data_IF_051178938541
#
_entry.id   IF_051178938541
#
_cell.length_a   1.000
_cell.length_b   1.000
_cell.length_c   1.000
_cell.angle_alpha   90.00
_cell.angle_beta   90.00
_cell.angle_gamma   90.00
#
_symmetry.space_group_name_H-M   'P 1'
#
loop_
_entity.id
_entity.type
_entity.pdbx_description
1 polymer ?
#
# COMPACT_ATOMS: atom_id res chain seq x y z
N UNK A 1 -39.19 15.26 54.57
CA UNK A 1 -37.94 15.66 54.48
C UNK A 1 -37.10 14.13 54.38
N UNK A 2 -37.37 13.03 54.88
CA UNK A 2 -36.06 11.84 55.26
C UNK A 2 -36.62 10.86 53.56
N UNK A 3 -37.78 10.88 53.02
CA UNK A 3 -38.08 10.11 51.36
C UNK A 3 -37.64 10.95 50.68
N UNK A 4 -37.11 11.89 50.70
CA UNK A 4 -36.31 12.70 49.37
C UNK A 4 -35.18 12.63 49.51
N UNK A 5 -34.47 12.24 50.53
CA UNK A 5 -33.09 12.27 50.36
C UNK A 5 -32.56 10.67 50.46
N UNK A 6 -33.54 9.52 50.44
CA UNK A 6 -33.61 8.22 50.08
C UNK A 6 -33.67 8.16 48.38
N UNK A 7 -34.11 8.97 47.59
CA UNK A 7 -34.78 8.79 46.31
C UNK A 7 -33.41 9.67 45.79
N UNK A 8 -32.42 10.18 46.24
CA UNK A 8 -31.53 11.26 45.84
C UNK A 8 -30.38 10.55 45.68
N UNK A 9 -29.98 9.61 47.16
CA UNK A 9 -29.05 8.31 47.04
C UNK A 9 -29.06 6.89 46.02
N UNK A 10 -30.48 7.09 45.71
CA UNK A 10 -30.67 6.27 44.79
C UNK A 10 -30.29 6.42 43.46
N UNK A 11 -30.57 7.63 43.16
CA UNK A 11 -30.57 8.42 41.24
C UNK A 11 -28.57 8.39 41.48
N UNK A 12 -27.88 8.78 42.68
CA UNK A 12 -26.73 9.08 42.49
C UNK A 12 -25.99 7.31 42.15
N UNK A 13 -26.13 6.51 42.83
CA UNK A 13 -25.57 5.10 43.09
C UNK A 13 -25.71 4.63 40.87
N UNK A 14 -26.89 4.88 40.60
CA UNK A 14 -27.49 4.24 39.05
C UNK A 14 -26.33 5.42 38.48
N UNK A 15 -26.48 6.56 38.56
CA UNK A 15 -25.84 7.27 37.93
C UNK A 15 -24.25 7.25 37.81
N UNK A 16 -23.64 6.56 38.71
CA UNK A 16 -22.18 5.87 39.03
C UNK A 16 -22.02 5.05 38.74
N UNK A 17 -23.04 4.04 38.64
CA UNK A 17 -23.29 2.62 37.73
C UNK A 17 -23.00 3.07 36.11
N UNK A 18 -23.98 3.90 35.82
CA UNK A 18 -23.66 4.12 34.03
C UNK A 18 -22.66 4.55 33.75
N UNK A 19 -21.83 5.84 34.44
CA UNK A 19 -20.57 6.34 34.41
C UNK A 19 -19.58 5.13 34.43
N UNK A 20 -19.75 4.25 35.39
CA UNK A 20 -18.63 3.51 35.09
C UNK A 20 -18.86 2.05 33.86
N UNK A 21 -19.87 1.99 33.84
CA UNK A 21 -20.28 1.33 32.88
C UNK A 21 -19.45 1.73 31.64
N UNK A 22 -19.64 3.09 31.11
CA UNK A 22 -19.00 3.89 30.16
C UNK A 22 -17.54 4.41 30.29
N UNK A 23 -17.34 4.67 31.31
CA UNK A 23 -15.75 4.29 31.50
C UNK A 23 -14.97 2.89 30.80
N UNK A 24 -15.98 1.48 31.28
CA UNK A 24 -14.78 0.26 31.21
C UNK A 24 -15.01 0.02 29.56
N UNK A 25 -16.01 0.59 28.82
CA UNK A 25 -16.07 0.19 27.35
C UNK A 25 -15.55 0.85 26.32
N UNK A 26 -14.28 2.11 27.21
CA UNK A 26 -13.74 2.87 26.39
C UNK A 26 -12.52 2.13 25.48
N UNK A 27 -13.07 2.16 24.38
CA UNK A 27 -11.49 1.88 23.56
C UNK A 27 -10.40 0.55 23.97
N UNK A 28 -10.72 -0.36 22.60
CA UNK A 28 -9.57 -1.56 22.57
C UNK A 28 -8.81 -0.06 21.57
N UNK A 29 -7.67 0.06 21.51
CA UNK A 29 -6.67 0.97 20.93
C UNK A 29 -5.94 -0.51 19.96
N UNK A 30 -6.06 -0.40 18.55
CA UNK A 30 -5.39 -1.39 17.64
C UNK A 30 -4.00 -1.15 17.94
N UNK A 31 -4.18 -2.13 18.83
CA UNK A 31 -2.20 -2.48 18.65
C UNK A 31 -1.73 -2.77 17.69
N UNK A 32 -1.10 -2.54 16.77
CA UNK A 32 -0.35 -2.92 15.47
C UNK A 32 0.61 -3.79 15.72
N UNK A 33 0.64 -4.85 16.24
CA UNK A 33 1.67 -5.51 16.87
C UNK A 33 2.95 -5.24 15.74
N UNK A 34 4.30 -5.45 16.60
CA UNK A 34 5.96 -5.29 15.42
C UNK A 34 5.66 -6.25 14.81
N UNK A 35 5.10 -7.73 14.97
CA UNK A 35 4.93 -9.20 13.77
C UNK A 35 4.30 -8.55 12.84
N UNK A 36 3.16 -7.58 12.37
CA UNK A 36 2.39 -7.14 11.65
C UNK A 36 3.49 -6.71 10.63
N UNK A 37 3.83 -5.05 11.93
CA UNK A 37 4.66 -4.46 10.72
C UNK A 37 5.73 -4.89 9.78
N UNK A 38 6.49 -5.92 10.49
CA UNK A 38 7.55 -6.54 9.80
C UNK A 38 7.28 -7.34 8.45
N UNK A 39 5.86 -7.96 8.48
CA UNK A 39 5.47 -8.81 7.78
C UNK A 39 4.88 -7.99 6.34
N UNK A 40 4.32 -6.72 6.89
CA UNK A 40 3.81 -5.78 5.92
C UNK A 40 4.77 -5.58 4.52
N UNK A 41 6.14 -4.61 5.70
CA UNK A 41 7.37 -4.33 5.35
C UNK A 41 8.22 -5.29 4.35
N UNK A 42 8.27 -6.45 4.13
CA UNK A 42 8.63 -7.49 3.97
C UNK A 42 8.11 -7.66 2.19
N UNK A 43 6.19 -7.89 2.81
CA UNK A 43 5.15 -7.85 1.75
C UNK A 43 6.38 -6.86 0.47
N UNK A 44 6.10 -5.69 1.31
CA UNK A 44 6.15 -4.29 0.06
C UNK A 44 7.44 -4.70 -0.57
N UNK A 45 8.63 -5.00 0.20
CA UNK A 45 9.85 -5.23 -0.98
C UNK A 45 10.04 -6.55 -1.64
N UNK A 46 9.55 -7.63 -1.61
CA UNK A 46 9.00 -8.65 -2.07
C UNK A 46 8.37 -8.31 -3.22
N UNK A 47 7.23 -7.21 -3.26
CA UNK A 47 6.06 -6.87 -4.52
C UNK A 47 6.99 -5.86 -5.07
N UNK A 48 7.82 -4.50 -4.65
CA UNK A 48 8.99 -3.98 -5.42
C UNK A 48 9.93 -4.76 -6.44
N UNK A 49 10.65 -5.81 -5.50
CA UNK A 49 11.04 -6.36 -6.40
C UNK A 49 11.06 -7.32 -7.50
N UNK A 50 9.81 -8.00 -7.47
CA UNK A 50 8.90 -8.49 -8.31
C UNK A 50 8.19 -7.48 -9.85
N UNK A 51 8.36 -6.33 -9.11
CA UNK A 51 8.07 -5.59 -9.93
C UNK A 51 8.62 -4.75 -11.23
N UNK A 52 9.76 -4.70 -10.20
CA UNK A 52 11.07 -4.03 -10.58
C UNK A 52 11.83 -5.51 -12.00
N UNK A 53 12.09 -6.44 -11.58
CA UNK A 53 12.42 -7.34 -12.22
C UNK A 53 11.27 -7.80 -13.50
N UNK A 54 10.00 -7.69 -13.32
CA UNK A 54 9.13 -8.15 -14.46
C UNK A 54 9.75 -6.59 -15.28
N UNK A 55 9.16 -5.34 -15.40
CA UNK A 55 9.43 -4.40 -15.87
C UNK A 55 11.03 -4.64 -16.50
N UNK A 56 12.07 -5.11 -16.08
CA UNK A 56 13.56 -5.11 -16.71
C UNK A 56 13.38 -6.27 -17.66
N UNK A 57 12.88 -7.04 -17.26
CA UNK A 57 12.86 -8.35 -18.30
C UNK A 57 11.78 -8.28 -19.48
N UNK A 58 10.88 -7.80 -18.99
CA UNK A 58 9.97 -7.20 -20.12
C UNK A 58 10.30 -5.85 -21.16
N UNK A 59 11.03 -5.29 -20.43
CA UNK A 59 10.63 -3.35 -21.29
C UNK A 59 10.62 -3.77 -22.96
N UNK A 60 11.62 -4.47 -23.79
CA UNK A 60 10.91 -4.28 -24.96
C UNK A 60 9.95 -4.61 -25.63
N UNK A 61 8.78 -5.71 -24.95
CA UNK A 61 7.14 -5.87 -24.96
C UNK A 61 6.57 -4.98 -24.52
N UNK A 62 6.73 -4.10 -23.38
CA UNK A 62 6.78 -3.01 -23.03
C UNK A 62 6.16 -1.82 -23.91
N UNK A 63 7.57 -1.94 -24.07
CA UNK A 63 7.96 -0.43 -24.72
C UNK A 63 7.90 -0.59 -26.29
N UNK A 64 7.52 -1.59 -26.79
CA UNK A 64 7.63 -1.60 -28.62
C UNK A 64 9.04 -1.81 -29.31
N UNK A 65 9.14 -1.60 -30.04
CA UNK A 65 10.28 -1.67 -31.04
C UNK A 65 11.08 -0.39 -30.85
N UNK A 66 12.18 -0.56 -30.63
CA UNK A 66 13.56 0.72 -30.36
C UNK A 66 13.48 1.25 -32.32
N UNK A 67 13.78 2.83 -32.03
CA UNK A 67 14.15 3.61 -33.13
C UNK A 67 14.50 2.84 -34.15
N UNK A 68 15.77 2.10 -33.71
CA UNK A 68 17.02 1.52 -34.93
C UNK A 68 16.89 0.00 -34.89
N UNK A 69 15.68 -0.62 -34.70
CA UNK A 69 15.86 -2.26 -34.61
C UNK A 69 16.58 -2.88 -33.63
N UNK A 70 16.95 -1.48 -32.45
CA UNK A 70 17.50 -2.29 -31.40
C UNK A 70 17.09 -2.97 -29.95
N UNK A 71 17.34 -2.96 -28.86
CA UNK A 71 16.51 -3.30 -27.34
C UNK A 71 16.62 -2.02 -26.64
N UNK A 72 15.43 -2.00 -25.94
CA UNK A 72 15.28 -1.67 -25.02
C UNK A 72 16.22 -1.95 -23.50
N UNK A 73 16.83 -0.98 -22.90
CA UNK A 73 17.29 -1.34 -21.63
C UNK A 73 16.90 -0.29 -20.69
N UNK A 74 16.49 -0.98 -19.43
CA UNK A 74 16.31 -0.07 -18.37
C UNK A 74 17.34 0.28 -17.32
N UNK A 75 17.38 1.78 -17.02
CA UNK A 75 17.82 2.74 -16.64
C UNK A 75 17.62 2.68 -15.43
N UNK A 76 16.54 2.82 -15.28
CA UNK A 76 15.97 3.39 -13.61
C UNK A 76 14.55 2.80 -13.49
N UNK A 77 14.06 2.60 -12.56
CA UNK A 77 13.00 2.18 -12.09
C UNK A 77 12.71 2.79 -10.88
N UNK A 78 11.83 3.30 -10.43
CA UNK A 78 10.74 3.77 -9.28
C UNK A 78 9.06 2.69 -9.29
N UNK A 79 9.42 2.24 -7.92
CA UNK A 79 7.69 1.60 -7.87
C UNK A 79 7.18 2.21 -6.55
N UNK A 80 5.92 2.41 -6.18
CA UNK A 80 5.32 3.33 -5.69
C UNK A 80 4.33 1.60 -5.17
N UNK A 81 4.47 0.93 -4.12
CA UNK A 81 4.00 -0.06 -3.81
C UNK A 81 2.06 0.29 -2.96
N UNK A 82 2.13 1.68 -2.81
CA UNK A 82 1.08 1.82 -1.86
C UNK A 82 -0.18 2.35 -2.68
N UNK A 83 0.45 2.41 -4.07
CA UNK A 83 -0.43 3.15 -5.20
C UNK A 83 -0.66 2.00 -6.51
N UNK A 84 0.01 1.16 -6.34
CA UNK A 84 0.38 0.25 -7.41
C UNK A 84 0.41 0.86 -8.89
N UNK A 85 1.37 1.80 -8.67
CA UNK A 85 2.58 2.40 -9.94
C UNK A 85 3.53 2.38 -9.99
N UNK A 86 4.39 2.46 -10.77
CA UNK A 86 5.55 3.40 -11.01
C UNK A 86 6.14 4.05 -12.48
N UNK A 87 7.31 4.24 -12.42
CA UNK A 87 7.97 5.37 -13.35
C UNK A 87 8.92 4.44 -13.75
N UNK A 88 9.49 4.36 -14.80
CA UNK A 88 10.74 3.46 -15.79
C UNK A 88 11.31 4.49 -16.65
N UNK A 89 12.66 4.66 -16.16
CA UNK A 89 13.55 5.37 -17.57
C UNK A 89 14.19 4.17 -18.27
N UNK A 90 14.12 3.76 -19.54
CA UNK A 90 14.88 3.26 -20.04
C UNK A 90 15.90 4.01 -21.99
N UNK A 91 16.37 3.07 -22.77
CA UNK A 91 16.73 3.92 -23.20
C UNK A 91 17.61 2.39 -24.14
N UNK A 92 17.48 3.09 -25.67
CA UNK A 92 18.12 2.11 -26.90
C UNK A 92 19.80 2.35 -27.38
N UNK A 93 20.44 3.08 -26.76
CA UNK A 93 21.49 3.56 -26.72
C UNK A 93 21.69 4.92 -27.82
N UNK A 94 20.18 5.40 -28.36
CA UNK A 94 20.19 6.56 -29.16
C UNK A 94 19.13 7.72 -28.18
N UNK A 95 18.16 7.12 -27.92
CA UNK A 95 17.10 7.99 -27.21
C UNK A 95 16.67 7.78 -26.42
N UNK A 96 16.63 8.25 -25.30
CA UNK A 96 16.15 7.84 -23.76
C UNK A 96 14.61 8.24 -23.57
N UNK A 97 14.31 7.14 -23.02
CA UNK A 97 12.46 7.67 -22.78
C UNK A 97 12.10 7.53 -21.14
N UNK A 98 10.94 7.94 -20.98
CA UNK A 98 10.67 8.11 -19.43
C UNK A 98 8.95 7.59 -19.41
N UNK A 99 8.44 6.70 -19.25
CA UNK A 99 7.10 6.03 -19.02
C UNK A 99 6.77 6.09 -17.39
N UNK A 100 5.39 6.44 -17.71
CA UNK A 100 4.41 6.04 -16.08
C UNK A 100 3.66 4.74 -16.14
N UNK A 101 3.08 3.54 -15.32
CA UNK A 101 2.51 2.58 -16.04
C UNK A 101 1.96 2.34 -14.22
N UNK A 102 0.84 1.54 -14.04
CA UNK A 102 0.07 0.63 -13.15
C UNK A 102 0.79 -1.07 -13.35
N UNK A 103 0.27 -0.98 -11.96
CA UNK A 103 0.59 -2.80 -12.48
C UNK A 103 -0.79 -3.51 -11.58
N UNK A 104 -0.73 -4.60 -11.31
CA UNK A 104 -1.43 -5.78 -10.55
C UNK A 104 0.20 -6.76 -10.03
N UNK A 105 -0.02 -6.86 -8.78
CA UNK A 105 1.04 -8.06 -8.10
C UNK A 105 -0.36 -9.16 -7.22
N UNK A 106 0.44 -10.10 -7.43
CA UNK A 106 -0.26 -11.07 -6.74
C UNK A 106 0.93 -11.58 -5.50
N UNK A 107 0.89 -12.16 -4.62
CA UNK A 107 1.94 -12.30 -3.38
C UNK A 107 1.40 -14.19 -2.78
N UNK A 108 0.64 -14.52 -3.79
CA UNK A 108 1.16 -16.14 -3.77
C UNK A 108 1.78 -16.54 -4.67
N UNK A 109 1.90 -16.03 -5.77
CA UNK A 109 2.72 -16.28 -7.36
C UNK A 109 3.79 -15.27 -7.44
N UNK A 110 3.65 -14.32 -7.11
CA UNK A 110 4.64 -13.42 -7.54
C UNK A 110 4.23 -13.13 -8.86
N UNK A 111 3.16 -13.45 -9.11
CA UNK A 111 3.44 -12.60 -11.05
C UNK A 111 2.69 -11.15 -10.65
N UNK A 112 3.31 -10.76 -11.57
CA UNK A 112 2.85 -9.05 -12.21
C UNK A 112 2.95 -8.77 -13.58
N UNK A 113 1.48 -7.87 -13.64
CA UNK A 113 1.01 -7.13 -14.67
C UNK A 113 1.02 -6.11 -14.68
N UNK A 114 1.46 -5.58 -15.74
CA UNK A 114 2.08 -4.15 -16.13
C UNK A 114 0.58 -3.38 -16.97
N UNK A 115 -0.15 -2.66 -16.28
CA UNK A 115 -0.97 -2.27 -17.16
C UNK A 115 -0.89 0.01 -17.39
N UNK A 116 -1.54 -0.31 -18.47
CA UNK A 116 -1.44 1.79 -19.01
C UNK A 116 -0.01 2.06 -19.17
N UNK A 117 1.03 1.64 -19.61
CA UNK A 117 2.52 1.61 -19.82
C UNK A 117 2.30 3.17 -21.37
N UNK A 118 1.90 3.95 -20.72
CA UNK A 118 1.97 4.73 -21.88
C UNK A 118 3.23 5.56 -22.39
N UNK A 119 3.52 5.82 -23.33
CA UNK A 119 4.35 6.77 -24.05
C UNK A 119 4.16 8.09 -23.92
N UNK A 120 4.91 8.83 -23.06
CA UNK A 120 4.71 10.06 -22.69
C UNK A 120 4.72 11.04 -23.86
N UNK A 121 3.30 11.85 -24.35
CA UNK A 121 2.15 12.25 -25.07
C UNK A 121 3.76 13.21 -25.63
#
# INVERSE_FOLDING_TARGET
MKKNIVILLVIIIVAAGVISYFALNKKTEDILTTDTVVDYEKQRMLERQAVETYVRDNINELAGEALLGGRWYVLETKVDTENDVGDVKYEDGHVQRENHFSYTFNPTDSSVVIENFNFGK
#
